data_IF_236424292858
#
_entry.id   IF_236424292858
#
_cell.length_a   1.000
_cell.length_b   1.000
_cell.length_c   1.000
_cell.angle_alpha   90.00
_cell.angle_beta   90.00
_cell.angle_gamma   90.00
#
_symmetry.space_group_name_H-M   'P 1'
#
loop_
_entity.id
_entity.type
_entity.pdbx_description
1 polymer ?
#
# COMPACT_ATOMS: atom_id res chain seq x y z
N UNK A 1 21.12 -42.59 -55.10
CA UNK A 1 20.55 -41.82 -54.06
C UNK A 1 21.51 -40.78 -53.70
N UNK A 2 21.29 -39.28 -54.70
CA UNK A 2 21.87 -38.22 -54.30
C UNK A 2 21.18 -37.99 -52.61
N UNK A 3 22.51 -37.64 -51.90
CA UNK A 3 22.29 -37.55 -50.19
C UNK A 3 22.23 -35.92 -50.10
N UNK A 4 21.20 -35.43 -48.92
CA UNK A 4 21.06 -33.89 -49.11
C UNK A 4 22.25 -32.65 -49.10
N UNK A 5 23.19 -33.46 -48.30
CA UNK A 5 24.64 -33.02 -48.46
C UNK A 5 25.12 -32.92 -50.39
N UNK A 6 25.09 -33.75 -50.74
CA UNK A 6 25.17 -33.16 -52.87
C UNK A 6 24.76 -31.66 -53.05
N UNK A 7 23.54 -31.79 -53.15
CA UNK A 7 22.49 -30.77 -53.46
C UNK A 7 22.85 -29.36 -52.66
N UNK A 8 23.58 -29.23 -51.74
CA UNK A 8 24.04 -27.58 -51.15
C UNK A 8 25.30 -27.12 -51.73
N UNK A 9 26.00 -28.12 -52.52
CA UNK A 9 27.04 -27.58 -53.29
C UNK A 9 27.05 -26.92 -54.67
N UNK A 10 25.93 -27.39 -55.11
CA UNK A 10 24.81 -27.09 -56.27
C UNK A 10 24.42 -25.84 -56.44
N UNK A 11 24.56 -25.24 -55.26
CA UNK A 11 23.52 -23.77 -55.13
C UNK A 11 24.19 -22.91 -55.41
N UNK A 12 23.66 -21.61 -56.25
CA UNK A 12 24.50 -20.19 -56.47
C UNK A 12 24.72 -19.36 -55.05
N UNK A 13 25.87 -18.61 -55.25
CA UNK A 13 26.22 -18.36 -54.25
C UNK A 13 25.08 -17.15 -53.20
N UNK A 14 23.86 -16.60 -54.41
CA UNK A 14 23.13 -16.03 -53.74
C UNK A 14 22.05 -16.08 -52.92
N UNK A 15 21.73 -17.88 -53.80
CA UNK A 15 20.65 -19.03 -53.07
C UNK A 15 21.27 -19.57 -51.84
N UNK A 16 22.66 -19.68 -51.43
CA UNK A 16 23.30 -19.58 -49.54
C UNK A 16 23.04 -18.49 -49.21
N UNK A 17 23.55 -17.39 -49.41
CA UNK A 17 23.09 -15.57 -48.78
C UNK A 17 22.21 -15.73 -48.62
N UNK A 18 20.96 -16.38 -49.16
CA UNK A 18 19.51 -15.82 -48.56
C UNK A 18 19.12 -16.80 -47.86
N UNK A 19 19.52 -18.08 -47.71
CA UNK A 19 19.47 -19.17 -46.69
C UNK A 19 20.19 -18.62 -45.34
N UNK A 20 20.93 -18.16 -45.55
CA UNK A 20 21.67 -17.73 -44.13
C UNK A 20 20.96 -16.48 -43.85
N UNK A 21 20.61 -15.37 -44.70
CA UNK A 21 20.22 -14.51 -44.40
C UNK A 21 18.61 -14.98 -43.62
N UNK A 22 17.60 -15.94 -44.24
CA UNK A 22 16.47 -16.41 -43.71
C UNK A 22 16.67 -17.18 -42.03
N UNK A 23 17.53 -18.12 -42.34
CA UNK A 23 18.30 -18.36 -40.95
C UNK A 23 18.70 -17.72 -39.51
N UNK A 24 19.27 -16.55 -39.92
CA UNK A 24 19.72 -15.70 -38.95
C UNK A 24 18.32 -14.82 -38.60
N UNK A 25 17.52 -14.21 -39.58
CA UNK A 25 16.20 -13.75 -39.19
C UNK A 25 15.00 -14.29 -37.69
N UNK A 26 15.40 -15.85 -38.10
CA UNK A 26 14.25 -17.29 -37.79
C UNK A 26 15.05 -17.22 -36.23
N UNK A 27 16.57 -17.26 -36.30
CA UNK A 27 17.15 -17.02 -34.72
C UNK A 27 16.87 -15.75 -33.98
N UNK A 28 16.60 -14.87 -35.01
CA UNK A 28 16.57 -13.32 -34.25
C UNK A 28 14.98 -13.15 -33.42
N UNK A 29 14.38 -13.57 -34.45
CA UNK A 29 12.61 -13.99 -34.16
C UNK A 29 12.88 -14.89 -32.78
N UNK A 30 13.23 -15.99 -32.75
CA UNK A 30 13.16 -16.68 -31.58
C UNK A 30 13.65 -16.57 -30.42
N UNK A 31 14.77 -15.18 -30.41
CA UNK A 31 15.71 -14.76 -29.08
C UNK A 31 14.73 -13.54 -29.13
N UNK A 32 13.73 -13.16 -29.70
CA UNK A 32 12.83 -11.89 -29.19
C UNK A 32 11.08 -12.67 -28.51
N UNK A 33 10.94 -14.18 -29.11
CA UNK A 33 9.69 -14.63 -28.58
C UNK A 33 10.23 -15.08 -27.75
N UNK A 34 11.45 -15.21 -26.61
CA UNK A 34 11.79 -15.80 -25.30
C UNK A 34 11.79 -14.62 -24.66
N UNK A 35 11.59 -13.67 -24.66
CA UNK A 35 11.41 -12.70 -23.72
C UNK A 35 10.47 -13.07 -22.60
N UNK A 36 10.70 -13.59 -22.06
CA UNK A 36 9.68 -13.77 -20.78
C UNK A 36 9.35 -12.20 -20.39
N UNK A 37 8.22 -11.61 -20.16
CA UNK A 37 8.01 -10.47 -19.09
C UNK A 37 8.80 -11.12 -17.61
N UNK A 38 9.73 -9.62 -17.26
CA UNK A 38 10.18 -9.80 -15.99
C UNK A 38 8.74 -9.70 -14.86
N UNK A 39 8.07 -10.89 -14.31
CA UNK A 39 6.85 -10.60 -13.58
C UNK A 39 7.22 -9.65 -12.89
N UNK A 40 6.35 -8.10 -12.83
CA UNK A 40 7.04 -7.31 -12.45
C UNK A 40 6.89 -8.12 -10.32
N UNK A 41 7.87 -7.00 -9.67
CA UNK A 41 7.89 -7.61 -8.08
C UNK A 41 6.69 -7.28 -7.69
N UNK A 42 5.25 -7.83 -7.14
CA UNK A 42 4.82 -7.88 -6.00
C UNK A 42 4.92 -6.36 -5.05
N UNK A 43 3.65 -5.50 -5.27
CA UNK A 43 3.91 -4.30 -4.30
C UNK A 43 3.87 -4.39 -2.97
N UNK A 44 4.92 -3.97 -2.21
CA UNK A 44 5.14 -4.40 -1.08
C UNK A 44 3.79 -3.02 -0.31
N UNK A 45 2.45 -3.22 0.45
CA UNK A 45 2.42 -2.78 0.93
C UNK A 45 2.55 -2.91 2.39
N UNK A 46 3.01 -2.12 3.14
CA UNK A 46 3.32 -1.78 4.79
C UNK A 46 2.29 -0.98 5.40
N UNK A 47 1.44 -1.23 6.33
CA UNK A 47 0.48 -0.89 7.27
C UNK A 47 0.86 -0.19 8.85
N UNK A 48 1.21 0.83 8.88
CA UNK A 48 1.52 1.13 10.77
C UNK A 48 0.54 2.05 11.02
N UNK A 49 -0.27 1.40 11.45
CA UNK A 49 -1.27 1.86 12.53
C UNK A 49 -1.07 1.14 13.72
N UNK A 50 -2.72 1.47 14.50
CA UNK A 50 -2.68 1.17 15.82
C UNK A 50 -3.62 0.20 16.29
N UNK A 51 -4.95 0.16 17.22
CA UNK A 51 -6.01 -0.92 17.47
C UNK A 51 -6.78 -1.21 16.32
N UNK A 52 -6.86 -0.05 15.26
CA UNK A 52 -7.74 -0.11 14.11
C UNK A 52 -7.32 -0.71 12.94
N UNK A 53 -6.00 -0.38 13.02
CA UNK A 53 -5.33 -1.51 11.65
C UNK A 53 -4.89 -2.72 12.17
N UNK A 54 -4.71 -2.95 13.56
CA UNK A 54 -4.26 -3.96 14.42
C UNK A 54 -5.93 -5.20 14.93
N UNK A 55 -6.63 -5.10 13.86
CA UNK A 55 -7.88 -5.64 14.47
C UNK A 55 -8.14 -6.04 15.69
N UNK A 56 -8.36 -4.93 16.61
CA UNK A 56 -8.21 -5.16 18.20
C UNK A 56 -9.79 -5.52 18.39
N UNK A 57 -9.85 -6.91 19.31
CA UNK A 57 -10.88 -7.50 19.71
C UNK A 57 -11.76 -8.45 18.46
N UNK A 58 -11.07 -8.57 17.60
CA UNK A 58 -12.19 -9.13 16.52
C UNK A 58 -11.05 -10.73 16.15
N UNK A 59 -11.49 -11.45 15.81
CA UNK A 59 -11.11 -12.92 15.22
C UNK A 59 -9.73 -12.70 14.11
N UNK A 60 -8.98 -13.66 14.13
CA UNK A 60 -7.92 -13.26 12.97
C UNK A 60 -8.88 -13.61 11.62
N UNK A 61 -8.35 -12.68 10.73
CA UNK A 61 -8.89 -12.70 9.31
C UNK A 61 -10.39 -11.55 8.95
N UNK A 62 -10.92 -10.82 10.21
CA UNK A 62 -11.70 -10.18 10.36
C UNK A 62 -11.12 -8.93 9.83
N UNK A 63 -10.04 -8.11 10.32
CA UNK A 63 -9.57 -6.90 9.83
C UNK A 63 -9.65 -6.54 8.86
N UNK A 64 -10.17 -4.80 8.62
CA UNK A 64 -9.85 -4.12 7.34
C UNK A 64 -8.64 -4.63 6.46
N UNK A 65 -7.78 -4.49 6.88
CA UNK A 65 -6.14 -4.66 6.71
C UNK A 65 -6.24 -6.30 6.64
N UNK A 66 -6.90 -7.54 6.48
CA UNK A 66 -7.11 -8.95 5.96
C UNK A 66 -7.75 -8.68 4.84
N UNK A 67 -8.98 -7.98 5.02
CA UNK A 67 -10.17 -7.82 3.99
C UNK A 67 -9.41 -7.21 2.51
N UNK A 68 -8.68 -6.13 2.96
CA UNK A 68 -7.64 -5.55 1.91
C UNK A 68 -7.13 -6.99 0.99
N UNK A 69 -5.91 -7.94 1.67
CA UNK A 69 -5.23 -9.12 1.37
C UNK A 69 -6.23 -9.75 0.39
N UNK A 70 -7.32 -9.78 1.09
CA UNK A 70 -8.49 -10.63 0.47
C UNK A 70 -9.13 -10.07 -1.15
N UNK A 71 -9.45 -8.48 -0.98
CA UNK A 71 -9.69 -8.06 -1.70
C UNK A 71 -8.74 -7.67 -3.14
N UNK A 72 -7.62 -7.17 -2.93
CA UNK A 72 -6.39 -7.28 -3.38
C UNK A 72 -6.18 -8.78 -4.66
N UNK A 73 -6.60 -10.13 -3.72
CA UNK A 73 -6.12 -11.10 -4.29
C UNK A 73 -7.64 -11.33 -5.11
N UNK A 74 -8.99 -11.20 -4.81
CA UNK A 74 -9.85 -11.15 -5.65
C UNK A 74 -9.92 -10.70 -7.13
N UNK A 75 -8.88 -9.35 -6.79
CA UNK A 75 -9.03 -8.50 -8.00
C UNK A 75 -7.56 -8.50 -9.08
N UNK A 76 -6.79 -9.66 -8.43
CA UNK A 76 -5.94 -10.29 -9.11
C UNK A 76 -4.54 -8.92 -9.05
N UNK A 77 -4.51 -8.20 -7.99
CA UNK A 77 -3.46 -7.27 -8.07
C UNK A 77 -2.11 -7.80 -7.18
N UNK A 78 -1.11 -7.96 -7.84
CA UNK A 78 -0.03 -8.25 -7.36
C UNK A 78 0.43 -7.40 -6.71
N UNK A 79 0.28 -7.86 -5.07
CA UNK A 79 0.73 -7.22 -4.16
C UNK A 79 0.38 -7.80 -2.95
N UNK A 80 1.30 -7.39 -1.96
CA UNK A 80 1.59 -8.35 -0.17
C UNK A 80 1.32 -7.26 0.76
N UNK A 81 0.22 -7.28 1.59
CA UNK A 81 0.12 -6.64 2.94
C UNK A 81 0.93 -6.91 4.00
N UNK A 82 1.79 -6.18 4.69
CA UNK A 82 2.39 -6.38 5.82
C UNK A 82 1.70 -5.57 6.71
N UNK A 83 0.75 -6.12 7.81
CA UNK A 83 0.15 -5.41 8.98
C UNK A 83 1.17 -4.94 10.08
N UNK A 84 2.48 -3.99 10.43
CA UNK A 84 2.94 -3.70 11.34
C UNK A 84 2.14 -2.73 12.38
N UNK A 85 0.87 -2.89 12.29
CA UNK A 85 -0.39 -1.64 13.41
C UNK A 85 0.17 -2.61 15.01
N UNK A 86 0.10 -1.51 15.83
CA UNK A 86 -0.10 -1.96 17.24
C UNK A 86 -1.03 -1.46 18.26
N UNK A 87 -1.65 -2.32 19.42
CA UNK A 87 -3.00 -1.73 19.59
C UNK A 87 -2.30 -0.62 20.73
N UNK A 88 -2.92 0.43 20.94
CA UNK A 88 -2.52 1.86 21.95
C UNK A 88 -1.23 2.09 20.86
N UNK A 89 -0.55 2.60 20.09
CA UNK A 89 0.50 3.54 19.93
C UNK A 89 -0.04 4.59 19.22
N UNK A 90 0.72 5.64 19.31
CA UNK A 90 0.96 6.58 19.19
C UNK A 90 1.46 6.86 17.66
N UNK A 91 1.56 8.57 17.64
CA UNK A 91 2.55 8.69 16.51
C UNK A 91 4.11 8.42 16.74
N UNK A 92 4.33 8.63 18.02
CA UNK A 92 5.71 8.86 18.50
C UNK A 92 6.15 7.04 18.58
N UNK A 93 5.15 6.28 19.04
CA UNK A 93 5.13 5.01 18.75
C UNK A 93 5.48 4.22 17.52
N UNK A 94 4.67 4.89 16.40
CA UNK A 94 4.75 4.34 14.98
C UNK A 94 6.12 5.10 14.34
N UNK A 95 6.74 6.29 14.96
CA UNK A 95 7.95 7.16 14.74
C UNK A 95 8.75 6.16 14.54
N UNK A 96 9.15 5.66 15.93
CA UNK A 96 10.26 4.96 16.61
C UNK A 96 10.63 3.35 15.68
N UNK A 97 9.76 3.01 15.84
CA UNK A 97 9.80 1.62 14.81
C UNK A 97 9.70 1.78 13.52
N UNK A 98 9.48 2.70 12.58
CA UNK A 98 9.58 3.17 11.49
C UNK A 98 10.48 2.73 10.47
N UNK A 99 11.93 3.07 10.75
CA UNK A 99 12.77 2.99 10.39
C UNK A 99 13.40 1.88 10.09
N UNK A 100 13.17 0.53 11.23
CA UNK A 100 13.60 -0.76 11.10
C UNK A 100 12.83 -1.31 10.30
N UNK A 101 11.39 -1.20 10.23
CA UNK A 101 10.31 -1.45 8.93
C UNK A 101 10.41 -1.38 8.04
N UNK A 102 11.11 -0.25 7.22
CA UNK A 102 11.07 0.13 5.96
C UNK A 102 12.79 -0.80 5.19
N UNK A 103 13.62 -0.70 6.05
CA UNK A 103 14.60 -1.22 5.56
C UNK A 103 14.64 -2.89 5.74
N UNK A 104 13.83 -3.45 6.73
CA UNK A 104 13.48 -5.21 6.63
C UNK A 104 12.28 -5.28 5.56
N UNK A 105 11.05 -4.41 5.20
CA UNK A 105 10.40 -4.90 4.35
C UNK A 105 10.24 -4.41 2.99
N UNK A 106 10.86 -3.25 2.67
CA UNK A 106 10.85 -2.19 1.41
C UNK A 106 10.50 -2.24 0.80
N UNK A 107 9.11 -1.78 1.82
CA UNK A 107 7.46 -1.43 0.50
C UNK A 107 7.54 -0.18 -0.32
N UNK A 108 6.93 -0.40 -1.29
CA UNK A 108 6.48 0.17 -2.29
C UNK A 108 5.31 1.14 -1.65
N UNK A 109 4.83 1.09 -0.79
CA UNK A 109 3.32 1.76 -0.22
C UNK A 109 3.37 1.85 1.19
N UNK A 110 3.70 2.17 2.33
CA UNK A 110 3.10 2.82 3.20
C UNK A 110 1.78 3.57 3.35
N UNK A 111 1.07 2.94 4.88
CA UNK A 111 -0.22 3.32 4.79
C UNK A 111 0.13 3.84 6.26
N UNK A 112 -0.14 5.20 6.71
CA UNK A 112 0.41 5.58 7.93
C UNK A 112 -1.14 5.66 8.69
N UNK A 113 -2.27 5.02 9.61
CA UNK A 113 -2.97 5.19 10.29
C UNK A 113 -2.84 5.27 11.99
N UNK A 114 -2.25 6.47 11.94
CA UNK A 114 -1.60 6.54 13.40
C UNK A 114 -2.74 8.16 13.83
N UNK A 115 -2.35 8.26 15.25
CA UNK A 115 -2.73 10.03 15.90
C UNK A 115 -3.81 9.84 16.28
N UNK A 116 -4.77 8.55 16.56
CA UNK A 116 -6.17 8.39 17.20
C UNK A 116 -5.79 8.60 18.87
N UNK A 117 -4.64 7.99 19.57
CA UNK A 117 -4.13 7.51 20.65
C UNK A 117 -4.07 8.97 21.16
N UNK A 118 -3.09 9.76 20.16
CA UNK A 118 -2.77 11.13 20.57
C UNK A 118 -3.35 11.84 20.90
N UNK A 119 -4.59 12.14 19.63
CA UNK A 119 -6.13 12.81 20.68
C UNK A 119 -6.43 12.34 21.70
N UNK A 120 -6.70 11.15 22.16
CA UNK A 120 -7.80 10.27 22.88
C UNK A 120 -6.83 10.92 24.56
N UNK A 121 -5.40 10.42 24.32
CA UNK A 121 -5.07 11.45 25.22
C UNK A 121 -4.69 12.73 25.82
N UNK A 122 -5.46 13.93 24.72
CA UNK A 122 -5.24 15.01 24.52
C UNK A 122 -3.52 15.51 24.51
N UNK A 123 -2.79 14.72 23.67
CA UNK A 123 -1.57 15.10 22.88
C UNK A 123 -1.51 16.61 22.21
N UNK A 124 -0.18 17.39 22.03
CA UNK A 124 -0.16 18.51 21.43
C UNK A 124 -0.21 18.41 20.17
N UNK A 125 -1.28 18.89 19.08
CA UNK A 125 -1.29 18.36 17.77
C UNK A 125 -0.08 18.57 16.71
N UNK A 126 0.64 19.96 17.33
CA UNK A 126 2.15 19.89 16.66
C UNK A 126 3.00 19.03 17.07
N UNK A 127 3.00 18.38 18.11
CA UNK A 127 3.62 17.02 18.47
C UNK A 127 3.48 15.88 17.49
N UNK A 128 2.10 15.76 17.70
CA UNK A 128 1.81 14.50 17.08
C UNK A 128 2.02 14.78 14.66
N UNK A 129 1.43 15.84 14.77
CA UNK A 129 1.83 15.95 13.19
C UNK A 129 3.39 15.74 13.05
N UNK A 130 4.36 16.74 13.63
CA UNK A 130 5.64 16.45 13.21
C UNK A 130 6.13 15.32 13.23
N UNK A 131 5.58 14.29 14.58
CA UNK A 131 6.01 12.66 14.33
C UNK A 131 5.39 12.37 12.74
N UNK A 132 3.84 12.59 12.63
CA UNK A 132 3.49 11.42 11.20
C UNK A 132 4.19 12.71 9.61
N UNK A 133 4.56 13.80 9.99
CA UNK A 133 5.08 14.49 9.07
C UNK A 133 6.63 13.57 8.56
N UNK A 134 7.35 13.30 10.14
CA UNK A 134 8.52 12.53 10.05
C UNK A 134 8.81 11.09 9.35
N UNK A 135 7.28 10.56 9.92
CA UNK A 135 6.91 8.90 8.99
C UNK A 135 6.71 8.84 7.89
N UNK A 136 6.28 10.36 7.14
CA UNK A 136 5.78 10.15 5.71
C UNK A 136 6.84 10.61 5.04
N UNK A 137 7.88 11.45 5.26
CA UNK A 137 9.22 11.89 4.53
C UNK A 137 10.65 10.69 4.43
N UNK A 138 10.03 9.39 5.49
CA UNK A 138 11.29 8.39 5.84
C UNK A 138 10.57 7.41 4.79
N UNK A 139 9.09 7.40 4.61
CA UNK A 139 8.78 6.47 3.84
C UNK A 139 8.78 6.85 2.35
N UNK A 140 8.76 8.29 2.10
CA UNK A 140 9.17 8.42 0.62
C UNK A 140 10.93 8.83 0.56
N UNK A 141 11.41 9.01 1.52
CA UNK A 141 12.94 9.24 1.07
C UNK A 141 12.89 7.59 1.00
N UNK A 142 12.30 7.09 1.23
CA UNK A 142 12.43 5.23 1.17
C UNK A 142 11.95 4.28 -0.21
N UNK A 143 11.67 5.40 -0.87
CA UNK A 143 11.13 4.96 -2.54
C UNK A 143 9.73 4.51 -2.39
N UNK A 144 9.11 4.62 -1.00
CA UNK A 144 7.47 4.31 -0.89
C UNK A 144 6.75 5.39 -1.18
N UNK A 145 5.52 5.15 -2.15
CA UNK A 145 4.26 6.02 -1.58
C UNK A 145 3.73 6.00 -0.50
N UNK A 146 2.70 7.31 -0.39
CA UNK A 146 2.65 7.31 1.04
C UNK A 146 1.31 7.70 1.20
N UNK A 147 0.27 7.02 1.95
CA UNK A 147 -1.01 7.53 2.03
C UNK A 147 -1.30 7.57 4.07
N UNK A 148 -1.98 8.81 3.90
CA UNK A 148 -1.87 8.84 5.13
C UNK A 148 -3.53 8.61 5.40
N UNK A 149 -3.56 8.38 6.85
CA UNK A 149 -4.99 8.09 6.87
C UNK A 149 -5.48 8.75 8.15
N UNK A 150 -6.50 9.63 8.00
CA UNK A 150 -6.99 10.69 9.04
C UNK A 150 -7.81 10.34 10.24
N UNK A 151 -8.24 10.78 11.09
CA UNK A 151 -8.94 10.87 12.13
C UNK A 151 -9.40 12.48 12.75
N UNK A 152 -10.76 12.09 13.33
CA UNK A 152 -11.36 13.17 13.86
C UNK A 152 -11.77 13.24 15.51
N UNK A 153 -11.57 14.18 16.22
CA UNK A 153 -11.55 13.92 18.15
C UNK A 153 -13.38 14.26 17.98
N UNK A 154 -13.82 13.91 18.79
CA UNK A 154 -15.04 13.97 18.82
C UNK A 154 -15.31 15.73 19.95
N UNK A 155 -15.93 16.70 19.70
CA UNK A 155 -16.68 17.96 19.42
C UNK A 155 -16.21 18.09 20.91
N UNK A 156 -16.35 17.24 22.26
CA UNK A 156 -15.90 17.90 23.39
C UNK A 156 -14.50 18.35 23.41
N UNK A 157 -13.54 17.55 22.90
CA UNK A 157 -12.08 18.29 22.57
C UNK A 157 -12.17 19.30 22.68
N UNK A 158 -12.86 20.73 21.67
CA UNK A 158 -12.84 21.82 22.01
C UNK A 158 -12.81 21.99 20.01
N UNK A 159 -13.33 23.55 19.77
CA UNK A 159 -13.70 23.86 18.24
C UNK A 159 -12.27 24.03 17.55
N UNK A 160 -11.23 24.51 18.26
CA UNK A 160 -9.80 24.88 17.78
C UNK A 160 -8.83 23.45 17.88
N UNK A 161 -8.69 22.30 18.96
CA UNK A 161 -8.33 21.35 18.44
C UNK A 161 -8.74 20.27 17.74
N UNK A 162 -9.99 19.84 17.24
CA UNK A 162 -10.36 19.23 16.85
C UNK A 162 -9.99 19.93 15.22
N UNK A 163 -10.41 21.00 14.79
CA UNK A 163 -10.18 21.34 13.62
C UNK A 163 -8.54 21.20 13.23
N UNK A 164 -7.69 22.05 14.18
CA UNK A 164 -6.23 21.33 14.25
C UNK A 164 -5.77 19.99 14.03
N UNK A 165 -6.47 18.60 14.93
CA UNK A 165 -6.01 17.72 14.52
C UNK A 165 -6.38 17.05 13.51
N UNK A 166 -7.84 17.56 12.64
CA UNK A 166 -8.13 17.28 11.27
C UNK A 166 -7.37 17.70 10.10
N UNK A 167 -6.99 18.86 10.15
CA UNK A 167 -6.03 19.72 9.81
C UNK A 167 -4.67 19.31 8.70
N UNK A 168 -4.16 18.44 10.22
CA UNK A 168 -3.03 17.80 10.55
C UNK A 168 -2.44 16.81 9.13
N UNK A 169 -3.28 15.92 8.72
CA UNK A 169 -3.46 14.60 8.10
C UNK A 169 -3.54 15.31 6.67
N UNK A 170 -4.55 16.59 6.37
CA UNK A 170 -4.16 16.89 5.08
C UNK A 170 -2.78 17.50 4.60
N UNK A 171 -2.09 18.23 6.03
CA UNK A 171 -1.28 19.15 5.43
C UNK A 171 0.22 17.99 5.40
N UNK A 172 0.36 17.00 6.15
CA UNK A 172 1.57 16.24 6.23
C UNK A 172 1.23 15.24 4.70
N UNK A 173 -0.12 14.91 4.33
CA UNK A 173 -0.37 14.05 3.03
C UNK A 173 0.12 15.13 1.96
N UNK A 174 -0.04 16.25 1.88
CA UNK A 174 0.11 17.45 0.51
C UNK A 174 1.50 17.66 1.07
N UNK A 175 2.55 17.66 2.08
CA UNK A 175 3.92 18.48 1.91
C UNK A 175 4.76 16.83 1.62
N UNK A 176 4.48 15.99 1.30
CA UNK A 176 4.50 14.84 0.40
C UNK A 176 4.46 14.15 -0.42
N UNK A 177 3.16 14.76 -1.59
CA UNK A 177 3.03 14.02 -2.73
C UNK A 177 2.03 13.11 -2.26
N UNK A 178 1.62 12.58 -0.71
CA UNK A 178 0.59 11.44 -0.78
C UNK A 178 -0.65 11.24 -0.59
N UNK A 179 -1.25 10.19 -0.51
CA UNK A 179 -2.70 10.38 -0.83
C UNK A 179 -3.31 10.43 0.34
N UNK A 180 -4.58 10.69 0.83
CA UNK A 180 -5.13 11.18 2.14
C UNK A 180 -6.49 10.42 2.26
N UNK A 181 -6.66 9.70 3.16
CA UNK A 181 -8.27 9.10 3.53
C UNK A 181 -8.21 10.38 4.46
N UNK A 182 -9.25 11.42 4.07
CA UNK A 182 -9.53 12.87 5.11
C UNK A 182 -10.13 11.86 6.65
N UNK A 183 -10.73 10.71 6.83
CA UNK A 183 -11.72 10.29 7.85
C UNK A 183 -11.87 8.89 7.74
N UNK A 184 -10.65 7.98 8.39
CA UNK A 184 -11.47 6.87 8.71
C UNK A 184 -12.50 6.25 8.89
N UNK A 185 -13.18 6.68 9.93
CA UNK A 185 -14.44 5.97 10.16
C UNK A 185 -15.60 6.87 9.61
N UNK A 186 -15.24 7.50 8.28
CA UNK A 186 -16.29 7.95 7.63
C UNK A 186 -17.46 7.57 7.31
N UNK A 187 -17.90 6.09 6.92
CA UNK A 187 -18.99 5.63 6.68
C UNK A 187 -19.42 5.26 8.30
N UNK A 188 -19.22 4.93 9.07
CA UNK A 188 -19.51 4.37 10.16
C UNK A 188 -19.41 5.32 11.60
N UNK A 189 -19.19 6.55 12.00
CA UNK A 189 -18.54 7.31 12.97
C UNK A 189 -20.06 7.31 12.99
N UNK A 190 -21.31 7.24 12.72
CA UNK A 190 -22.31 8.09 12.99
C UNK A 190 -22.96 6.93 13.87
N UNK A 191 -22.88 5.95 13.31
CA UNK A 191 -23.66 4.38 13.93
C UNK A 191 -22.80 3.60 15.38
N UNK A 192 -23.35 3.88 16.69
CA UNK A 192 -22.67 3.44 17.37
C UNK A 192 -22.96 1.45 17.68
N UNK A 193 -23.71 0.99 16.76
CA UNK A 193 -23.76 -0.42 16.20
C UNK A 193 -22.98 -0.69 16.26
N UNK A 194 -21.84 0.05 14.94
CA UNK A 194 -20.89 -0.65 14.25
C UNK A 194 -19.82 -0.28 15.29
N UNK A 195 -20.01 -0.11 16.22
CA UNK A 195 -18.64 -0.50 17.52
C UNK A 195 -19.07 -1.38 18.50
N UNK A 196 -18.29 -1.92 19.19
CA UNK A 196 -17.90 -3.04 19.88
C UNK A 196 -18.28 -1.86 21.59
N UNK A 197 -18.34 -2.67 22.44
CA UNK A 197 -19.35 -2.14 23.58
C UNK A 197 -18.37 -1.13 23.95
N UNK A 198 -17.09 -0.69 23.99
CA UNK A 198 -16.17 -0.17 24.50
C UNK A 198 -16.40 1.44 23.41
N UNK A 199 -17.05 1.82 22.25
CA UNK A 199 -17.83 2.29 21.46
C UNK A 199 -16.68 3.46 20.81
N UNK A 200 -15.55 2.74 20.91
CA UNK A 200 -14.09 3.33 19.92
C UNK A 200 -13.57 2.22 19.03
N UNK A 201 -13.60 0.85 19.07
CA UNK A 201 -13.13 0.15 18.41
C UNK A 201 -14.49 -0.43 17.15
N UNK A 202 -14.37 -0.20 16.15
CA UNK A 202 -14.98 -1.17 15.34
C UNK A 202 -15.83 -2.97 15.32
N UNK A 203 -16.70 -2.82 14.86
CA UNK A 203 -16.72 -4.64 15.04
C UNK A 203 -16.39 -5.04 13.70
N UNK A 204 -16.45 -7.02 13.87
CA UNK A 204 -16.56 -7.31 12.37
C UNK A 204 -17.25 -6.89 11.58
N UNK A 205 -18.29 -6.70 11.70
CA UNK A 205 -19.48 -6.56 10.39
C UNK A 205 -19.03 -4.37 9.85
N UNK A 206 -18.60 -3.94 10.71
CA UNK A 206 -18.05 -2.52 10.10
C UNK A 206 -16.89 -2.71 8.89
N UNK A 207 -16.03 -3.89 9.41
CA UNK A 207 -14.43 -3.41 8.76
C UNK A 207 -14.36 -3.77 7.04
N UNK A 208 -15.71 -4.42 6.40
CA UNK A 208 -16.08 -3.77 5.06
C UNK A 208 -16.18 -2.55 4.96
N UNK A 209 -17.10 -1.42 5.51
CA UNK A 209 -17.09 -0.01 5.32
C UNK A 209 -15.86 0.36 5.56
N UNK A 210 -15.02 -0.03 6.53
CA UNK A 210 -13.26 0.69 7.00
C UNK A 210 -12.46 0.46 5.30
N UNK A 211 -12.81 -0.65 5.09
CA UNK A 211 -11.97 -0.95 3.61
C UNK A 211 -12.59 0.23 2.48
N UNK A 212 -13.91 0.12 2.31
CA UNK A 212 -14.17 0.64 1.38
C UNK A 212 -13.90 2.76 1.55
N UNK A 213 -13.44 3.06 2.83
CA UNK A 213 -13.50 4.18 2.80
C UNK A 213 -11.93 4.43 2.68
N UNK A 214 -10.69 2.98 2.98
CA UNK A 214 -9.43 3.42 2.78
C UNK A 214 -8.80 3.06 1.05
N UNK A 215 -10.16 2.46 -0.07
CA UNK A 215 -9.61 1.65 -0.84
C UNK A 215 -9.67 2.61 -2.17
N UNK A 216 -10.43 3.65 -2.41
CA UNK A 216 -10.37 4.62 -3.15
C UNK A 216 -9.05 5.59 -2.82
N UNK A 217 -8.47 6.00 -2.37
CA UNK A 217 -7.07 6.10 -2.26
C UNK A 217 -6.28 5.32 -2.31
N UNK A 218 -6.07 4.34 -1.97
CA UNK A 218 -5.06 3.21 -1.97
C UNK A 218 -4.78 2.78 -3.49
N UNK A 219 -5.93 2.62 -4.06
CA UNK A 219 -6.27 2.06 -5.03
C UNK A 219 -5.60 2.15 -6.31
N UNK A 220 -5.39 4.21 -6.13
CA UNK A 220 -4.88 5.32 -7.01
C UNK A 220 -3.67 5.22 -6.85
N UNK A 221 -3.05 4.26 -5.82
CA UNK A 221 -1.27 4.65 -5.43
C UNK A 221 -0.75 3.42 -5.94
N UNK A 222 -1.41 2.63 -6.06
CA UNK A 222 -1.11 1.21 -6.68
C UNK A 222 -0.88 1.06 -8.39
N UNK A 223 -1.55 1.75 -8.99
CA UNK A 223 -0.73 2.43 -10.46
C UNK A 223 0.17 2.98 -10.50
#
# INVERSE_FOLDING_TARGET
MMTEQMAFWFQSPVQRALRWLAAWLLATLAVLATANPVAAKPAQILVVGDSLSAGYGLSSGEGWVDLLTKKLAREKIAAQVINASISGDTTAGGLARLPALLVKHKPTLVVIELGGNDGLRGSPVAAAKANLMKMAELAKASGAKVLVVGMRMPPNFGPSYTAQFEAMYAEVAKAVGGGLVPFFLDRIGTDLSKFQADKIHPTAAAQPELLDTVWPALAKLLK
#
